data_IF_753530707018
#
_entry.id   IF_753530707018
#
_cell.length_a   1.000
_cell.length_b   1.000
_cell.length_c   1.000
_cell.angle_alpha   90.00
_cell.angle_beta   90.00
_cell.angle_gamma   90.00
#
_symmetry.space_group_name_H-M   'P 1'
#
loop_
_entity.id
_entity.type
_entity.pdbx_description
1 polymer ?
#
# COMPACT_ATOMS: atom_id res chain seq x y z
N UNK A 1 -38.14 36.13 -0.66
CA UNK A 1 -38.11 37.18 -0.95
C UNK A 1 -38.92 37.68 -1.89
N UNK A 2 -40.17 38.10 -0.94
CA UNK A 2 -41.32 39.55 -1.83
C UNK A 2 -42.15 38.92 -2.94
N UNK A 3 -42.42 37.68 -2.98
CA UNK A 3 -43.32 37.09 -4.47
C UNK A 3 -44.26 37.82 -5.00
N UNK A 4 -44.87 38.69 -3.94
CA UNK A 4 -45.77 39.55 -4.66
C UNK A 4 -45.79 40.98 -4.89
N UNK A 5 -44.26 41.62 -4.71
CA UNK A 5 -44.10 42.71 -5.40
C UNK A 5 -43.40 42.98 -6.31
N UNK A 6 -43.42 41.22 -7.24
CA UNK A 6 -42.28 41.62 -8.59
C UNK A 6 -43.66 41.25 -10.19
N UNK A 7 -43.38 42.17 -10.98
CA UNK A 7 -44.15 42.37 -12.17
C UNK A 7 -45.72 43.01 -11.65
N UNK A 8 -45.49 43.81 -11.11
CA UNK A 8 -46.86 44.85 -10.83
C UNK A 8 -46.07 46.18 -11.28
N UNK A 9 -46.73 46.22 -12.43
CA UNK A 9 -46.79 47.88 -12.99
C UNK A 9 -45.21 48.58 -13.37
N UNK A 10 -44.39 47.73 -13.82
CA UNK A 10 -42.97 48.31 -14.92
C UNK A 10 -42.12 49.26 -13.51
N UNK A 11 -42.43 49.36 -12.71
CA UNK A 11 -41.70 50.24 -11.20
C UNK A 11 -40.51 48.93 -10.33
N UNK A 12 -40.83 47.81 -10.60
CA UNK A 12 -40.04 47.51 -9.65
C UNK A 12 -39.27 45.83 -10.34
N UNK A 13 -38.10 46.30 -10.64
CA UNK A 13 -37.26 45.15 -11.82
C UNK A 13 -36.04 44.73 -11.09
N UNK A 14 -35.73 43.63 -11.16
CA UNK A 14 -34.57 43.00 -10.85
C UNK A 14 -33.49 42.57 -12.38
N UNK A 15 -32.37 42.97 -12.61
CA UNK A 15 -31.56 42.83 -13.78
C UNK A 15 -30.40 42.14 -13.19
N UNK A 16 -29.72 41.16 -14.03
CA UNK A 16 -28.61 40.89 -13.39
C UNK A 16 -27.14 41.04 -14.96
N UNK A 17 -26.42 42.10 -14.41
CA UNK A 17 -25.08 41.98 -15.06
C UNK A 17 -24.05 42.07 -14.39
N UNK A 18 -23.23 41.19 -15.59
CA UNK A 18 -21.76 41.20 -15.23
C UNK A 18 -21.35 41.00 -13.72
N UNK A 19 -21.81 40.01 -12.86
CA UNK A 19 -21.97 39.85 -11.37
C UNK A 19 -22.80 40.58 -10.83
N UNK A 20 -22.74 41.84 -11.16
CA UNK A 20 -24.05 42.87 -10.06
C UNK A 20 -25.10 42.43 -10.66
N UNK A 21 -26.26 42.50 -9.28
CA UNK A 21 -27.56 42.72 -9.26
C UNK A 21 -27.99 43.83 -8.92
N UNK A 22 -28.67 44.51 -9.85
CA UNK A 22 -29.10 45.85 -9.76
C UNK A 22 -30.93 44.99 -9.59
N UNK A 23 -30.92 45.79 -8.53
CA UNK A 23 -32.06 45.67 -7.86
C UNK A 23 -33.41 46.89 -7.74
N UNK A 24 -34.39 47.40 -8.48
CA UNK A 24 -35.60 48.99 -7.55
C UNK A 24 -36.50 47.93 -7.61
N UNK A 25 -36.69 47.93 -6.02
CA UNK A 25 -37.63 47.89 -4.83
C UNK A 25 -37.84 48.57 -4.08
N UNK A 26 -38.63 48.56 -2.79
CA UNK A 26 -38.54 48.92 -1.50
C UNK A 26 -37.55 48.77 -0.37
N UNK A 27 -37.03 49.66 0.44
CA UNK A 27 -35.88 49.30 1.29
C UNK A 27 -35.86 47.85 1.39
N UNK A 28 -37.63 47.50 2.40
CA UNK A 28 -37.75 46.19 3.06
C UNK A 28 -37.51 44.94 1.92
N UNK A 29 -37.76 45.04 0.97
CA UNK A 29 -37.65 43.91 -0.02
C UNK A 29 -35.36 44.33 -0.30
N UNK A 30 -35.30 45.64 -0.17
CA UNK A 30 -33.57 45.53 -0.39
C UNK A 30 -32.86 44.75 1.00
N UNK A 31 -33.80 44.74 2.10
CA UNK A 31 -32.71 44.24 3.36
C UNK A 31 -33.28 42.97 3.21
N UNK A 32 -34.35 41.98 2.72
CA UNK A 32 -34.57 40.33 2.39
C UNK A 32 -34.12 40.15 1.63
N UNK A 33 -33.59 40.99 0.45
CA UNK A 33 -32.31 40.18 -0.83
C UNK A 33 -30.55 40.41 -0.17
N UNK A 34 -30.67 41.27 0.59
CA UNK A 34 -29.48 41.57 1.25
C UNK A 34 -29.01 40.40 2.34
N UNK A 35 -30.05 39.85 3.19
CA UNK A 35 -29.70 38.65 3.95
C UNK A 35 -29.71 37.25 3.33
N UNK A 36 -30.46 37.08 2.23
CA UNK A 36 -31.01 35.57 1.40
C UNK A 36 -29.19 35.88 0.72
N UNK A 37 -28.69 37.30 -0.09
CA UNK A 37 -27.22 37.19 -0.75
C UNK A 37 -25.92 37.12 0.08
N UNK A 38 -26.04 37.12 1.66
CA UNK A 38 -25.35 37.30 2.78
C UNK A 38 -25.18 35.58 3.52
N UNK A 39 -25.98 35.14 3.36
CA UNK A 39 -26.48 33.70 3.44
C UNK A 39 -26.18 33.11 2.40
N UNK A 40 -26.33 33.12 1.07
CA UNK A 40 -25.81 32.39 0.20
C UNK A 40 -23.85 32.51 0.13
N UNK A 41 -23.34 33.84 0.06
CA UNK A 41 -22.01 33.95 0.23
C UNK A 41 -21.43 33.44 1.26
N UNK A 42 -21.98 32.98 2.31
CA UNK A 42 -21.37 32.52 3.73
C UNK A 42 -21.35 30.57 3.29
N UNK A 43 -22.48 30.18 2.47
CA UNK A 43 -22.17 28.88 1.93
C UNK A 43 -21.64 28.57 1.00
N UNK A 44 -20.73 29.51 0.34
CA UNK A 44 -19.88 29.33 -0.64
C UNK A 44 -18.83 29.33 -0.35
N UNK A 45 -18.40 30.24 0.55
CA UNK A 45 -17.41 30.42 1.01
C UNK A 45 -16.54 29.40 2.14
N UNK A 46 -17.10 28.52 2.20
CA UNK A 46 -16.83 26.87 3.33
C UNK A 46 -16.39 26.34 2.37
N UNK A 47 -14.54 26.35 3.02
CA UNK A 47 -14.24 25.18 2.45
C UNK A 47 -13.93 24.19 3.79
N UNK A 48 -13.67 22.62 3.56
CA UNK A 48 -13.36 21.59 4.24
C UNK A 48 -12.38 20.38 3.75
N UNK A 49 -11.47 21.00 4.93
CA UNK A 49 -10.19 20.25 4.58
C UNK A 49 -10.13 18.63 5.21
N UNK A 50 -10.00 18.18 4.41
CA UNK A 50 -10.26 16.06 4.76
C UNK A 50 -8.58 16.03 4.54
N UNK A 51 -7.92 14.95 5.69
CA UNK A 51 -6.84 14.24 6.00
C UNK A 51 -7.39 13.30 5.99
N UNK A 52 -6.92 11.88 4.90
CA UNK A 52 -6.80 10.70 4.26
C UNK A 52 -5.80 9.93 5.36
N UNK A 53 -6.03 9.07 6.51
CA UNK A 53 -4.65 8.13 6.72
C UNK A 53 -4.88 7.19 6.17
N UNK A 54 -3.93 5.91 5.48
CA UNK A 54 -3.61 4.79 4.83
C UNK A 54 -2.91 4.60 5.46
N UNK A 55 -2.81 2.84 6.95
CA UNK A 55 -2.47 2.92 7.74
C UNK A 55 -2.16 1.27 7.48
N UNK A 56 -1.32 0.89 6.85
CA UNK A 56 -0.46 -1.01 7.14
C UNK A 56 0.45 -0.93 8.06
N UNK A 57 -0.24 -2.07 8.76
CA UNK A 57 1.02 -2.88 10.08
C UNK A 57 0.75 -4.02 9.12
N UNK A 58 2.39 -4.74 9.31
CA UNK A 58 2.56 -6.34 8.70
C UNK A 58 3.60 -6.45 10.34
N UNK A 59 3.52 -7.75 10.64
CA UNK A 59 4.39 -8.33 11.75
C UNK A 59 4.41 -9.84 11.13
N UNK A 60 5.30 -9.89 11.11
CA UNK A 60 5.82 -11.55 10.21
C UNK A 60 7.17 -11.41 11.77
N UNK A 61 6.32 -13.10 12.24
CA UNK A 61 7.79 -13.53 13.19
C UNK A 61 7.64 -15.39 12.59
N UNK A 62 9.03 -15.20 12.76
CA UNK A 62 9.54 -16.84 12.49
C UNK A 62 10.37 -17.09 13.53
N UNK A 63 9.78 -18.34 14.19
CA UNK A 63 10.98 -19.26 14.85
C UNK A 63 11.02 -20.66 14.78
N UNK A 64 12.43 -20.81 14.35
CA UNK A 64 12.72 -22.14 13.48
C UNK A 64 14.13 -22.81 14.94
N UNK A 65 14.10 -24.28 14.76
CA UNK A 65 15.07 -24.46 15.50
C UNK A 65 15.15 -26.04 15.38
N UNK A 66 16.41 -26.06 15.44
CA UNK A 66 16.75 -27.06 14.45
C UNK A 66 17.62 -27.63 15.61
N UNK A 67 17.55 -29.69 15.58
CA UNK A 67 18.20 -30.47 16.24
C UNK A 67 18.80 -31.22 15.58
N UNK A 68 20.20 -31.53 16.02
CA UNK A 68 21.14 -32.34 15.12
C UNK A 68 21.93 -33.52 15.94
N UNK A 69 21.92 -34.40 15.96
CA UNK A 69 23.38 -35.32 16.00
C UNK A 69 23.85 -36.26 15.20
N UNK A 70 25.25 -36.27 15.86
CA UNK A 70 26.14 -37.08 14.98
C UNK A 70 26.97 -38.34 16.23
N UNK A 71 26.97 -39.06 15.39
CA UNK A 71 27.48 -40.36 16.40
C UNK A 71 28.34 -40.89 15.39
N UNK A 72 30.19 -41.20 16.03
CA UNK A 72 31.41 -41.59 15.46
C UNK A 72 31.92 -42.59 16.27
N UNK A 73 31.88 -43.63 15.38
CA UNK A 73 32.37 -45.08 16.26
C UNK A 73 33.63 -45.95 15.31
N UNK A 74 34.53 -45.85 16.30
CA UNK A 74 36.05 -46.19 15.40
C UNK A 74 36.72 -47.65 16.36
N UNK A 75 36.27 -48.27 15.81
CA UNK A 75 37.47 -49.55 15.67
C UNK A 75 38.53 -49.95 14.85
N UNK A 76 39.41 -50.34 15.07
CA UNK A 76 40.19 -50.58 14.50
C UNK A 76 40.72 -50.86 13.21
N UNK A 77 39.58 -51.56 12.63
CA UNK A 77 39.73 -51.56 11.04
C UNK A 77 38.38 -51.88 9.66
N UNK A 78 37.29 -50.65 10.71
CA UNK A 78 36.30 -50.11 10.40
C UNK A 78 35.67 -48.43 10.74
N UNK A 79 35.78 -47.83 10.40
CA UNK A 79 34.72 -46.68 10.92
C UNK A 79 33.10 -46.43 10.43
N UNK A 80 32.25 -46.15 11.12
CA UNK A 80 30.45 -45.92 11.01
C UNK A 80 30.23 -44.34 11.25
N UNK A 81 30.24 -44.42 10.49
CA UNK A 81 29.46 -42.13 10.22
C UNK A 81 28.12 -42.68 10.36
N UNK A 82 27.14 -41.98 11.19
CA UNK A 82 25.54 -41.79 11.24
C UNK A 82 25.22 -40.89 11.93
N UNK A 83 24.15 -39.52 10.71
CA UNK A 83 24.01 -38.46 11.67
C UNK A 83 22.85 -38.94 11.23
N UNK A 84 21.89 -38.25 12.63
CA UNK A 84 20.19 -38.20 13.01
C UNK A 84 20.02 -36.73 13.16
N UNK A 85 19.45 -35.70 12.13
CA UNK A 85 18.71 -34.89 12.37
C UNK A 85 17.31 -34.40 12.02
N UNK A 86 16.83 -33.14 12.22
CA UNK A 86 15.83 -33.02 11.91
C UNK A 86 16.15 -31.67 10.61
N UNK A 87 15.49 -32.16 9.38
CA UNK A 87 16.11 -31.94 8.26
C UNK A 87 15.92 -30.12 7.56
N UNK A 88 15.34 -29.62 8.52
CA UNK A 88 14.28 -28.28 8.36
C UNK A 88 15.52 -27.33 7.71
N UNK A 89 16.67 -27.48 8.07
CA UNK A 89 17.56 -26.52 7.82
C UNK A 89 18.56 -27.16 6.58
N UNK A 90 18.08 -26.63 4.60
CA UNK A 90 18.90 -27.62 3.67
C UNK A 90 20.06 -27.28 3.90
N UNK A 91 20.78 -28.11 4.41
CA UNK A 91 22.49 -28.22 4.47
C UNK A 91 22.62 -29.55 3.18
N UNK A 92 23.44 -28.83 2.03
CA UNK A 92 23.75 -30.38 1.44
C UNK A 92 24.45 -31.01 1.84
N UNK A 93 24.62 -32.14 2.24
CA UNK A 93 25.87 -32.79 2.78
C UNK A 93 26.25 -33.67 1.00
N UNK A 94 27.60 -33.49 0.97
CA UNK A 94 28.01 -34.14 -0.18
C UNK A 94 29.79 -33.95 -0.03
N UNK A 95 30.57 -33.26 0.51
CA UNK A 95 32.11 -34.00 0.88
C UNK A 95 32.68 -34.49 1.84
N UNK A 96 33.62 -34.81 1.89
CA UNK A 96 33.64 -35.87 3.39
C UNK A 96 35.22 -34.95 3.97
N UNK A 97 34.59 -33.65 3.97
CA UNK A 97 35.51 -32.87 4.71
C UNK A 97 34.90 -32.03 6.06
N UNK A 98 35.32 -32.42 7.42
CA UNK A 98 34.68 -32.15 8.00
C UNK A 98 33.93 -31.26 8.26
N UNK A 99 32.45 -31.12 9.13
CA UNK A 99 31.24 -30.67 9.44
C UNK A 99 31.43 -28.81 10.19
N UNK A 100 32.65 -29.09 11.07
CA UNK A 100 33.01 -27.44 11.33
C UNK A 100 32.93 -26.16 10.37
N UNK A 101 33.30 -26.53 8.85
CA UNK A 101 33.30 -25.71 7.76
C UNK A 101 32.28 -25.36 7.51
N UNK A 102 30.97 -25.94 7.63
CA UNK A 102 28.90 -26.07 7.15
C UNK A 102 28.61 -25.15 7.80
N UNK A 103 29.30 -24.45 8.99
CA UNK A 103 28.90 -23.72 9.79
C UNK A 103 28.47 -22.09 10.05
N UNK A 104 28.98 -22.00 8.32
CA UNK A 104 29.34 -20.21 8.54
C UNK A 104 28.43 -19.72 7.78
N UNK A 105 27.49 -20.15 7.02
CA UNK A 105 26.85 -19.74 5.97
C UNK A 105 25.24 -19.68 6.34
N UNK A 106 24.80 -19.72 7.79
CA UNK A 106 23.42 -19.56 8.35
C UNK A 106 23.27 -18.45 9.12
N UNK A 107 22.00 -18.08 8.67
CA UNK A 107 21.38 -16.30 9.42
C UNK A 107 22.44 -16.48 10.24
N UNK A 108 21.75 -15.44 11.44
CA UNK A 108 22.48 -14.78 13.15
C UNK A 108 22.01 -16.43 13.93
N UNK A 109 22.47 -17.46 14.01
CA UNK A 109 21.66 -18.28 14.68
C UNK A 109 22.57 -18.56 15.84
N UNK A 110 21.82 -18.71 17.01
CA UNK A 110 22.42 -19.22 18.37
C UNK A 110 22.98 -20.93 18.27
N UNK A 111 24.32 -21.20 18.62
CA UNK A 111 24.98 -22.20 18.35
C UNK A 111 25.20 -23.30 20.12
N UNK A 112 24.75 -24.15 20.39
CA UNK A 112 24.69 -24.88 21.07
C UNK A 112 26.03 -26.11 21.05
N UNK A 113 26.64 -26.28 21.50
CA UNK A 113 28.08 -27.52 20.63
C UNK A 113 27.90 -28.50 22.50
N UNK A 114 27.99 -29.79 22.38
CA UNK A 114 29.02 -30.50 23.13
C UNK A 114 29.25 -31.65 22.60
N UNK A 115 30.19 -32.33 23.20
CA UNK A 115 31.04 -33.52 23.01
C UNK A 115 31.10 -34.50 23.89
N UNK A 116 31.32 -36.26 23.64
CA UNK A 116 31.35 -37.16 24.95
C UNK A 116 32.55 -37.91 23.96
N UNK A 117 33.42 -38.32 24.48
CA UNK A 117 34.62 -38.85 24.00
C UNK A 117 35.31 -40.38 24.33
N UNK A 118 34.83 -41.25 24.27
CA UNK A 118 35.44 -42.65 24.02
C UNK A 118 35.71 -43.56 22.97
N UNK A 119 35.23 -44.49 23.05
CA UNK A 119 35.47 -45.43 21.83
C UNK A 119 33.82 -45.44 20.94
N UNK A 120 32.89 -44.64 21.44
CA UNK A 120 32.09 -43.79 20.98
C UNK A 120 32.05 -42.40 21.13
N UNK A 121 31.94 -41.56 20.26
CA UNK A 121 31.91 -40.31 19.73
C UNK A 121 30.36 -39.47 19.57
N UNK A 122 29.98 -38.67 20.71
CA UNK A 122 28.82 -38.23 20.35
C UNK A 122 28.60 -36.96 19.97
N UNK A 123 28.30 -36.25 19.29
CA UNK A 123 28.19 -34.20 19.25
C UNK A 123 26.96 -33.81 19.15
N UNK A 124 26.68 -33.42 19.49
CA UNK A 124 25.15 -31.99 19.40
C UNK A 124 25.65 -31.12 19.02
N UNK A 125 24.41 -30.81 18.18
CA UNK A 125 24.03 -29.47 17.86
C UNK A 125 22.62 -28.94 18.19
N UNK A 126 22.68 -27.61 18.61
CA UNK A 126 21.19 -27.32 18.29
C UNK A 126 21.35 -25.39 17.52
N UNK A 127 20.09 -25.14 17.41
CA UNK A 127 20.44 -23.83 16.25
C UNK A 127 19.15 -23.23 16.42
N UNK A 128 18.77 -21.94 16.57
CA UNK A 128 17.68 -21.30 17.27
C UNK A 128 17.86 -20.21 15.71
N UNK A 129 17.05 -19.88 15.23
CA UNK A 129 16.53 -18.40 14.58
C UNK A 129 15.27 -17.81 15.26
N UNK A 130 15.34 -16.76 15.78
CA UNK A 130 13.84 -15.81 15.64
C UNK A 130 14.67 -14.62 15.12
N UNK A 131 13.61 -14.39 14.04
CA UNK A 131 13.35 -13.25 13.47
C UNK A 131 11.88 -12.43 13.62
N UNK A 132 11.65 -11.30 13.75
CA UNK A 132 10.49 -10.15 14.26
C UNK A 132 10.66 -9.38 12.75
N UNK A 133 10.03 -9.18 12.16
CA UNK A 133 10.26 -7.63 10.97
C UNK A 133 8.62 -7.16 11.65
N UNK A 134 8.67 -5.57 12.03
CA UNK A 134 7.60 -5.16 12.21
C UNK A 134 7.67 -3.65 11.34
N UNK A 135 6.64 -3.83 9.96
CA UNK A 135 6.77 -2.59 9.07
C UNK A 135 5.51 -2.03 9.12
N UNK A 136 5.20 -0.31 9.83
CA UNK A 136 3.94 0.53 9.73
C UNK A 136 4.30 1.26 8.71
N UNK A 137 3.30 1.33 7.62
CA UNK A 137 3.42 2.22 6.22
C UNK A 137 2.22 3.08 6.34
N UNK A 138 2.40 4.09 6.60
CA UNK A 138 1.58 5.74 6.71
C UNK A 138 1.37 6.11 5.09
N UNK A 139 0.73 6.70 4.82
CA UNK A 139 0.25 8.01 3.98
C UNK A 139 -0.70 8.57 4.33
N UNK A 140 -0.71 10.11 4.69
CA UNK A 140 -2.06 10.93 4.53
C UNK A 140 -1.80 11.98 3.74
N UNK A 141 -2.33 11.84 2.73
CA UNK A 141 -2.70 13.02 1.48
C UNK A 141 -4.11 13.97 2.22
N UNK A 142 -4.27 15.42 2.17
CA UNK A 142 -4.25 16.17 2.50
C UNK A 142 -5.06 16.80 1.71
N UNK A 143 -6.52 17.45 1.22
CA UNK A 143 -7.00 18.14 0.58
C UNK A 143 -7.76 18.80 0.77
N UNK A 144 -7.81 20.45 0.68
CA UNK A 144 -9.09 21.09 0.54
C UNK A 144 -10.11 21.20 -0.31
N UNK A 145 -11.26 21.59 0.03
CA UNK A 145 -12.54 21.66 -1.06
C UNK A 145 -13.10 22.45 -0.84
N UNK A 146 -13.80 23.12 -1.62
CA UNK A 146 -15.09 24.04 -1.12
C UNK A 146 -16.58 23.01 -1.03
N UNK A 147 -17.30 23.62 -0.01
CA UNK A 147 -18.86 22.71 0.03
C UNK A 147 -19.31 22.36 -0.93
N UNK A 148 -19.50 21.04 -1.57
CA UNK A 148 -20.72 21.17 -2.46
C UNK A 148 -19.62 20.68 -3.42
N UNK A 149 -18.38 20.62 -3.63
CA UNK A 149 -17.20 21.00 -5.03
C UNK A 149 -17.43 19.08 -4.99
N UNK A 150 -17.11 18.28 -5.89
CA UNK A 150 -16.17 17.46 -6.12
C UNK A 150 -14.94 17.70 -6.35
N UNK A 151 -13.64 17.05 -5.99
CA UNK A 151 -12.87 17.10 -6.09
C UNK A 151 -12.16 15.37 -6.23
N UNK A 152 -10.43 15.62 -6.70
CA UNK A 152 -10.01 13.93 -6.86
C UNK A 152 -8.66 14.58 -7.30
N UNK A 153 -8.28 13.83 -6.64
CA UNK A 153 -6.04 13.41 -6.38
C UNK A 153 -5.76 12.21 -6.86
N UNK A 154 -5.07 11.78 -7.40
CA UNK A 154 -4.75 10.75 -8.08
C UNK A 154 -3.08 11.08 -8.13
N UNK A 155 -1.91 10.48 -7.32
CA UNK A 155 -0.53 9.90 -7.20
C UNK A 155 -0.84 9.06 -7.58
N UNK A 156 -0.32 8.77 -8.72
CA UNK A 156 -0.02 7.53 -9.69
C UNK A 156 1.51 7.37 -10.53
N UNK A 157 2.15 6.50 -9.85
CA UNK A 157 3.30 5.97 -10.74
C UNK A 157 2.31 5.01 -12.02
N UNK A 158 2.81 4.85 -13.03
CA UNK A 158 3.01 4.00 -14.27
C UNK A 158 4.05 3.45 -14.92
N UNK A 159 4.26 1.82 -14.63
CA UNK A 159 5.50 1.28 -15.20
C UNK A 159 4.88 0.12 -16.53
N UNK A 160 5.70 0.66 -17.46
CA UNK A 160 5.31 -0.23 -18.62
C UNK A 160 5.91 -2.02 -18.14
N UNK A 161 4.93 -2.56 -18.67
CA UNK A 161 5.43 -4.09 -18.24
C UNK A 161 4.95 -5.14 -19.71
N UNK A 162 6.43 -5.93 -19.92
CA UNK A 162 6.03 -6.69 -21.12
C UNK A 162 5.67 -7.76 -20.11
N UNK A 163 4.40 -8.21 -20.52
CA UNK A 163 3.66 -8.96 -20.20
C UNK A 163 3.47 -10.75 -20.94
N UNK A 164 3.49 -10.71 -22.04
CA UNK A 164 3.47 -11.47 -22.91
C UNK A 164 4.22 -11.46 -24.57
N UNK A 165 4.39 -12.35 -24.62
CA UNK A 165 5.30 -11.94 -26.08
C UNK A 165 4.88 -13.18 -26.96
N UNK A 166 4.88 -13.31 -28.35
CA UNK A 166 3.98 -14.28 -29.23
C UNK A 166 5.26 -14.18 -30.50
N UNK A 167 5.87 -15.59 -30.93
CA UNK A 167 6.87 -16.14 -31.54
C UNK A 167 6.22 -16.25 -33.20
N UNK A 168 6.67 -15.13 -33.96
CA UNK A 168 6.54 -15.64 -35.50
C UNK A 168 7.79 -16.28 -35.83
N UNK A 169 7.47 -16.97 -36.73
CA UNK A 169 8.77 -17.93 -36.88
C UNK A 169 8.52 -17.97 -38.65
N UNK A 170 9.60 -17.92 -39.63
CA UNK A 170 8.96 -17.83 -40.79
C UNK A 170 10.18 -18.32 -41.18
N UNK A 171 10.82 -19.11 -42.28
CA UNK A 171 11.10 -19.86 -43.08
C UNK A 171 12.85 -19.34 -42.84
N UNK A 172 13.44 -18.60 -42.56
CA UNK A 172 14.61 -17.72 -41.96
C UNK A 172 15.02 -16.76 -41.28
N UNK A 173 13.71 -16.14 -40.23
CA UNK A 173 13.32 -15.38 -39.26
C UNK A 173 12.41 -15.85 -38.17
N UNK A 174 12.92 -15.42 -36.60
CA UNK A 174 12.57 -15.47 -35.90
C UNK A 174 11.95 -14.09 -35.49
N UNK A 175 10.73 -13.59 -35.60
CA UNK A 175 10.09 -12.23 -34.21
C UNK A 175 9.43 -12.49 -33.60
N UNK A 176 9.83 -11.47 -32.55
CA UNK A 176 9.07 -11.43 -31.32
C UNK A 176 8.27 -10.22 -31.44
N UNK A 177 6.80 -10.44 -31.23
CA UNK A 177 5.76 -9.72 -30.65
C UNK A 177 5.55 -9.64 -29.61
N UNK A 178 5.54 -8.42 -28.83
CA UNK A 178 5.50 -8.52 -27.48
C UNK A 178 4.67 -7.07 -27.06
N UNK A 179 3.87 -8.03 -26.09
CA UNK A 179 2.75 -6.69 -25.26
C UNK A 179 2.83 -6.42 -24.60
N UNK A 180 3.06 -5.04 -24.35
CA UNK A 180 3.24 -4.22 -23.22
C UNK A 180 2.20 -4.17 -22.45
N UNK A 181 1.63 -3.83 -21.04
CA UNK A 181 0.78 -3.68 -20.31
C UNK A 181 1.36 -2.69 -19.61
N UNK A 182 0.82 -1.72 -19.42
CA UNK A 182 0.79 -0.24 -18.15
C UNK A 182 0.07 -0.61 -17.33
N UNK A 183 0.79 -1.01 -15.77
CA UNK A 183 0.64 -1.41 -14.93
C UNK A 183 0.51 0.45 -13.95
N UNK A 184 -0.62 0.75 -12.91
CA UNK A 184 -0.58 2.08 -12.68
C UNK A 184 -0.72 1.99 -10.76
N UNK A 185 0.57 1.98 -10.27
CA UNK A 185 0.48 2.06 -8.58
C UNK A 185 0.23 3.55 -8.23
N UNK A 186 -0.45 3.32 -6.93
CA UNK A 186 -0.30 4.67 -6.26
C UNK A 186 -1.64 4.71 -5.86
N UNK A 187 -2.32 6.33 -5.26
CA UNK A 187 -3.33 6.34 -4.46
C UNK A 187 -4.03 7.53 -5.58
N UNK A 188 -5.76 6.81 -5.00
CA UNK A 188 -6.31 7.73 -5.75
C UNK A 188 -7.89 7.55 -4.86
N UNK A 189 -8.10 8.38 -4.93
CA UNK A 189 -9.50 9.33 -4.24
C UNK A 189 -10.41 10.40 -4.55
N UNK A 190 -11.38 10.37 -4.74
CA UNK A 190 -12.46 11.05 -4.97
C UNK A 190 -13.82 11.41 -4.00
N UNK A 191 -13.56 12.56 -3.79
CA UNK A 191 -14.36 12.70 -2.38
C UNK A 191 -15.09 14.14 -2.95
N UNK A 192 -16.58 14.19 -2.34
CA UNK A 192 -17.42 15.75 -1.84
C UNK A 192 -18.53 15.90 -1.24
N UNK A 193 -17.57 16.76 -0.16
CA UNK A 193 -18.57 17.05 1.10
C UNK A 193 -19.51 18.03 1.12
N UNK A 194 -20.75 17.94 1.41
CA UNK A 194 -21.40 19.12 1.79
C UNK A 194 -22.27 19.15 3.07
N UNK A 195 -21.88 20.01 3.41
CA UNK A 195 -21.52 20.51 5.08
C UNK A 195 -23.39 20.77 5.78
N UNK A 196 -23.81 20.52 6.23
CA UNK A 196 -24.97 20.99 7.18
C UNK A 196 -25.09 22.45 6.76
N UNK A 197 -26.27 23.03 7.31
CA UNK A 197 -26.51 24.43 7.34
C UNK A 197 -25.99 24.86 8.79
N UNK A 198 -25.88 24.46 9.69
CA UNK A 198 -25.79 24.16 10.93
C UNK A 198 -24.13 24.09 11.25
N UNK A 199 -23.59 24.14 10.37
CA UNK A 199 -22.00 23.16 10.66
C UNK A 199 -21.47 22.59 11.59
N UNK A 200 -22.44 21.38 12.12
CA UNK A 200 -22.71 20.33 12.67
C UNK A 200 -21.63 19.27 11.91
N UNK A 201 -22.43 18.75 10.91
CA UNK A 201 -22.62 17.76 10.09
C UNK A 201 -21.78 17.86 8.95
N UNK A 202 -20.69 16.75 8.52
CA UNK A 202 -20.21 16.69 7.00
C UNK A 202 -20.70 15.48 6.51
N UNK A 203 -21.40 15.72 5.18
CA UNK A 203 -21.79 14.31 4.59
C UNK A 203 -20.72 14.30 3.49
N UNK A 204 -20.18 13.01 3.24
CA UNK A 204 -19.24 12.86 2.33
C UNK A 204 -19.35 11.68 1.43
N UNK A 205 -19.20 11.89 -0.17
CA UNK A 205 -19.06 10.80 -0.74
C UNK A 205 -17.76 11.05 -0.94
N UNK A 206 -17.42 9.59 -0.85
CA UNK A 206 -15.76 9.50 -0.94
C UNK A 206 -15.29 7.96 -1.30
N UNK A 207 -14.52 8.08 -2.38
CA UNK A 207 -14.14 6.54 -2.73
C UNK A 207 -12.49 6.65 -2.91
N UNK A 208 -11.76 5.90 -1.86
CA UNK A 208 -10.82 5.92 -1.77
C UNK A 208 -10.11 4.30 -2.44
N UNK A 209 -8.98 4.60 -3.28
CA UNK A 209 -8.26 3.34 -3.55
C UNK A 209 -6.95 3.45 -3.69
N UNK A 210 -5.95 2.37 -3.36
CA UNK A 210 -4.32 2.43 -2.87
C UNK A 210 -4.29 1.18 -4.07
N UNK A 211 -3.64 1.23 -4.63
CA UNK A 211 -2.74 0.28 -5.51
C UNK A 211 -1.28 0.46 -5.39
N UNK A 212 -0.73 -1.17 -4.83
CA UNK A 212 0.61 -1.47 -4.69
C UNK A 212 1.56 -2.40 -5.85
N UNK A 213 2.83 -1.97 -6.09
CA UNK A 213 3.26 -3.43 -6.67
C UNK A 213 4.12 -4.27 -5.93
N UNK A 214 4.11 -5.27 -5.96
CA UNK A 214 4.38 -6.15 -4.82
C UNK A 214 5.91 -6.48 -5.36
N UNK A 215 5.82 -7.39 -6.44
CA UNK A 215 7.24 -7.88 -6.67
C UNK A 215 7.24 -7.99 -8.33
N UNK A 216 8.36 -7.72 -9.47
CA UNK A 216 8.33 -7.98 -10.38
C UNK A 216 9.21 -8.75 -10.87
N UNK A 217 8.83 -9.88 -11.05
CA UNK A 217 9.92 -11.38 -11.18
C UNK A 217 10.75 -11.55 -12.63
N UNK A 218 11.83 -11.11 -12.82
CA UNK A 218 12.45 -10.43 -13.87
C UNK A 218 11.96 -12.28 -14.72
N UNK A 219 11.73 -12.31 -15.71
CA UNK A 219 11.10 -13.28 -16.98
C UNK A 219 12.62 -14.45 -17.05
N UNK A 220 13.27 -15.21 -16.80
CA UNK A 220 14.38 -16.21 -16.96
C UNK A 220 13.83 -17.34 -18.31
N UNK A 221 13.80 -16.21 -19.27
CA UNK A 221 14.13 -17.13 -20.76
C UNK A 221 14.79 -18.60 -20.78
N UNK A 222 14.57 -19.53 -20.16
CA UNK A 222 15.15 -20.66 -20.24
C UNK A 222 15.62 -20.96 -21.25
#
# INVERSE_FOLDING_TARGET
VARDTWGLGGRNSIVYRDGSLIVVNTDGVHDEIQQLLEGLRQQRALQVTMDIRFIRATDDFVVDVAMGMMANYTRQEHDLFVIAGDHDVGVPIGTPRNPFTAGFMAPPTMTVLGSIIDSLGLDYYMQAVEGSDQSVLMSAPRITVFNGQRAYIAVVTQRNLVTDYDVDVAESAVGYDVTIETISTGVVFDVRPIVSADRRYVQMDLRPSRSELIDVTAWDAG
#
